data_IF_197374455554
#
_entry.id   IF_197374455554
#
_cell.length_a   1.000
_cell.length_b   1.000
_cell.length_c   1.000
_cell.angle_alpha   90.00
_cell.angle_beta   90.00
_cell.angle_gamma   90.00
#
_symmetry.space_group_name_H-M   'P 1'
#
loop_
_entity.id
_entity.type
_entity.pdbx_description
1 polymer ?
#
# COMPACT_ATOMS: atom_id res chain seq x y z
N UNK A 1 12.03 -4.16 8.01
CA UNK A 1 11.85 -3.24 9.02
C UNK A 1 10.90 -2.17 8.52
N UNK A 2 9.76 -2.14 9.03
CA UNK A 2 8.88 -0.88 9.06
C UNK A 2 9.03 0.02 10.10
N UNK A 3 10.33 0.36 10.33
CA UNK A 3 10.64 1.67 11.59
C UNK A 3 9.56 2.84 11.70
N UNK A 4 9.14 3.24 10.95
CA UNK A 4 8.02 4.18 11.21
C UNK A 4 6.63 3.64 10.85
N UNK A 5 5.72 4.46 10.96
CA UNK A 5 4.40 4.58 10.72
C UNK A 5 3.88 4.67 9.03
N UNK A 6 4.06 4.03 8.40
CA UNK A 6 3.43 4.06 7.18
C UNK A 6 1.91 4.68 7.27
N UNK A 7 1.97 5.89 6.26
CA UNK A 7 0.54 5.97 5.82
C UNK A 7 0.52 5.13 4.19
N UNK A 8 -1.26 4.91 4.44
CA UNK A 8 -1.64 4.01 3.39
C UNK A 8 -2.61 5.12 2.81
N UNK A 9 -2.69 4.92 1.26
CA UNK A 9 -3.76 5.84 0.76
C UNK A 9 -4.36 5.03 -0.69
N UNK A 10 -5.71 5.12 -0.99
CA UNK A 10 -6.22 5.03 -1.62
C UNK A 10 -6.44 5.83 -2.97
N UNK A 11 -5.60 6.04 -4.48
CA UNK A 11 -5.58 7.10 -5.03
C UNK A 11 -6.27 6.53 -6.53
N UNK A 12 -6.67 7.37 -7.60
CA UNK A 12 -7.10 7.00 -8.72
C UNK A 12 -8.76 6.97 -8.79
N UNK A 13 -9.18 5.79 -9.32
CA UNK A 13 -10.36 5.60 -9.53
C UNK A 13 -11.19 5.14 -8.27
N UNK A 14 -10.38 4.32 -7.31
CA UNK A 14 -10.72 4.30 -6.06
C UNK A 14 -11.20 5.20 -5.04
N UNK A 15 -9.97 6.37 -4.93
CA UNK A 15 -10.48 7.84 -4.39
C UNK A 15 -11.39 8.54 -5.01
N UNK A 16 -11.33 8.62 -6.21
CA UNK A 16 -12.21 9.49 -7.00
C UNK A 16 -13.99 8.95 -7.40
N UNK A 17 -14.31 7.85 -6.47
CA UNK A 17 -15.58 7.44 -6.29
C UNK A 17 -15.98 6.94 -7.64
N UNK A 18 -14.70 6.48 -8.60
CA UNK A 18 -15.36 5.99 -10.17
C UNK A 18 -15.06 4.47 -10.26
N UNK A 19 -14.49 3.85 -9.23
CA UNK A 19 -14.61 2.26 -9.80
C UNK A 19 -15.76 1.50 -10.46
N UNK A 20 -14.70 0.71 -11.15
CA UNK A 20 -15.77 -0.26 -12.30
C UNK A 20 -15.58 -1.66 -11.85
N UNK A 21 -16.14 -2.66 -12.18
CA UNK A 21 -15.70 -4.18 -12.39
C UNK A 21 -14.40 -4.89 -12.70
N UNK A 22 -14.01 -4.05 -13.69
CA UNK A 22 -12.38 -3.75 -14.41
C UNK A 22 -11.24 -2.61 -13.76
N UNK A 23 -11.71 -2.39 -12.95
CA UNK A 23 -10.57 -1.21 -12.60
C UNK A 23 -9.65 -2.13 -11.53
N UNK A 24 -8.32 -1.43 -11.79
CA UNK A 24 -7.14 -1.48 -10.67
C UNK A 24 -7.52 -0.82 -9.45
N UNK A 25 -7.24 -1.53 -8.41
CA UNK A 25 -7.64 -0.65 -6.84
C UNK A 25 -5.85 -0.46 -7.11
N UNK A 26 -5.31 1.28 -7.10
CA UNK A 26 -4.37 1.94 -6.82
C UNK A 26 -3.68 2.13 -5.36
N UNK A 27 -2.82 1.54 -4.57
CA UNK A 27 -2.68 1.95 -3.20
C UNK A 27 -1.43 2.76 -3.27
N UNK A 28 -1.27 3.73 -2.29
CA UNK A 28 0.65 4.10 -2.43
C UNK A 28 0.63 3.78 -0.57
N UNK A 29 1.34 3.43 -0.37
CA UNK A 29 2.13 3.20 1.04
C UNK A 29 3.62 3.96 0.88
N UNK A 30 3.04 5.67 1.99
CA UNK A 30 3.83 6.40 2.09
C UNK A 30 4.65 6.12 3.14
N UNK A 31 6.32 6.47 2.84
CA UNK A 31 7.22 6.32 4.19
C UNK A 31 7.74 7.67 4.80
N UNK A 32 8.79 7.22 5.52
CA UNK A 32 9.45 8.60 6.04
C UNK A 32 10.69 9.20 5.34
N UNK A 33 11.22 7.81 4.29
CA UNK A 33 11.93 7.88 3.41
C UNK A 33 11.59 7.50 1.85
N UNK A 34 12.55 8.22 0.87
CA UNK A 34 12.05 7.09 -0.39
C UNK A 34 12.73 5.96 -0.15
N UNK A 35 11.78 5.21 -0.43
CA UNK A 35 12.74 3.61 -0.61
C UNK A 35 13.52 3.75 -1.96
N UNK A 36 14.26 2.85 -2.00
CA UNK A 36 15.30 1.89 -3.15
C UNK A 36 14.36 1.31 -3.62
N UNK A 37 14.70 0.71 -5.25
CA UNK A 37 13.82 -0.03 -5.79
C UNK A 37 14.07 -1.60 -5.28
N UNK A 38 15.07 -2.02 -4.72
CA UNK A 38 15.56 -3.04 -3.96
C UNK A 38 14.48 -3.32 -2.71
N UNK A 39 14.42 -2.45 -1.96
CA UNK A 39 13.39 -1.84 -0.89
C UNK A 39 12.28 -2.25 -1.10
N UNK A 40 12.00 -1.18 -2.17
CA UNK A 40 10.18 -1.26 -2.96
C UNK A 40 9.77 -2.77 -3.26
N UNK A 41 10.69 -3.41 -4.16
CA UNK A 41 10.37 -4.66 -4.25
C UNK A 41 9.95 -6.10 -3.22
N UNK A 42 11.12 -5.51 -2.47
CA UNK A 42 10.61 -6.42 -1.04
C UNK A 42 9.67 -6.40 -0.10
N UNK A 43 9.62 -4.94 0.10
CA UNK A 43 8.05 -4.47 0.82
C UNK A 43 7.22 -4.96 0.00
N UNK A 44 6.97 -4.61 -1.34
CA UNK A 44 5.98 -5.34 -2.30
C UNK A 44 5.69 -7.04 -1.98
N UNK A 45 6.52 -7.81 -1.60
CA UNK A 45 6.41 -9.04 -2.14
C UNK A 45 6.15 -9.37 -0.42
N UNK A 46 6.59 -8.85 0.44
CA UNK A 46 6.04 -9.02 1.95
C UNK A 46 4.88 -8.63 2.39
N UNK A 47 3.99 -7.83 1.46
CA UNK A 47 3.05 -6.87 2.09
C UNK A 47 1.53 -8.39 0.87
N UNK A 48 2.46 -8.50 -0.26
CA UNK A 48 1.29 -9.10 -0.68
C UNK A 48 1.35 -10.82 -0.71
N UNK A 49 2.40 -10.75 -0.52
CA UNK A 49 1.97 -12.81 0.76
C UNK A 49 1.57 -12.80 1.99
N UNK A 50 1.55 -11.23 2.72
CA UNK A 50 0.95 -11.07 3.88
C UNK A 50 -0.67 -11.38 3.64
N UNK A 51 -1.15 -10.29 2.41
CA UNK A 51 -2.34 -10.00 2.25
C UNK A 51 -3.06 -11.59 1.63
N UNK A 52 -2.14 -12.35 0.75
CA UNK A 52 -2.52 -13.56 0.79
C UNK A 52 -2.83 -14.14 1.03
N UNK A 53 -2.03 -14.41 2.58
CA UNK A 53 -2.57 -15.63 3.68
C UNK A 53 -3.51 -14.55 4.58
N UNK A 54 -4.07 -13.79 4.44
CA UNK A 54 -5.39 -13.19 4.59
C UNK A 54 -6.74 -13.21 4.06
N UNK A 55 -6.05 -13.92 2.93
CA UNK A 55 -7.62 -14.27 1.93
C UNK A 55 -7.44 -13.10 0.89
N UNK A 56 -6.94 -12.29 0.65
CA UNK A 56 -7.00 -11.51 -0.59
C UNK A 56 -6.23 -12.53 -1.40
N UNK A 57 -6.69 -12.82 -2.82
CA UNK A 57 -6.49 -12.81 -4.12
C UNK A 57 -5.17 -12.68 -4.80
N UNK A 58 -4.40 -13.94 -4.98
CA UNK A 58 -3.07 -13.41 -5.96
C UNK A 58 -3.43 -12.35 -7.32
N UNK A 59 -4.61 -13.02 -7.46
CA UNK A 59 -5.62 -12.11 -8.90
C UNK A 59 -6.08 -10.95 -8.75
N UNK A 60 -6.45 -10.70 -7.45
CA UNK A 60 -6.94 -9.40 -7.19
C UNK A 60 -6.08 -8.35 -7.95
N UNK A 61 -6.60 -7.23 -8.77
CA UNK A 61 -5.85 -6.15 -9.57
C UNK A 61 -5.90 -5.08 -8.57
N UNK A 62 -4.55 -5.51 -7.82
CA UNK A 62 -4.09 -4.58 -6.33
C UNK A 62 -3.20 -3.90 -6.98
N UNK A 63 -2.34 -2.76 -7.35
CA UNK A 63 -1.43 -1.80 -7.21
C UNK A 63 -0.65 -1.37 -6.60
N UNK A 64 0.79 -2.06 -5.93
CA UNK A 64 1.55 -1.20 -4.75
C UNK A 64 2.77 0.20 -5.13
N UNK A 65 1.84 1.22 -5.10
CA UNK A 65 3.47 2.10 -4.87
C UNK A 65 3.47 2.27 -3.90
N UNK A 66 5.15 2.63 -3.91
CA UNK A 66 5.77 3.17 -2.49
C UNK A 66 6.60 4.63 -2.85
N UNK A 67 6.45 5.14 -2.13
CA UNK A 67 7.01 6.49 -2.40
C UNK A 67 7.38 7.06 -0.21
N UNK A 68 7.94 8.50 -0.46
CA UNK A 68 7.95 9.13 0.86
C UNK A 68 6.78 10.21 0.73
N UNK A 69 6.21 10.36 2.03
CA UNK A 69 5.03 10.97 2.42
C UNK A 69 4.83 12.20 2.14
N UNK A 70 6.12 13.31 1.43
CA UNK A 70 5.74 14.40 1.05
C UNK A 70 5.89 14.44 -0.42
N UNK A 71 5.84 13.01 -1.25
CA UNK A 71 5.68 13.11 -2.76
C UNK A 71 3.82 12.24 -3.24
N UNK A 72 3.44 12.19 -2.49
CA UNK A 72 1.67 11.71 -1.95
C UNK A 72 0.98 12.25 -3.15
N UNK A 73 1.15 13.59 -2.99
CA UNK A 73 0.20 14.78 -3.91
C UNK A 73 0.41 14.56 -5.33
N UNK A 74 1.61 13.85 -5.90
CA UNK A 74 1.99 13.75 -7.07
C UNK A 74 1.11 12.42 -7.79
N UNK A 75 0.30 11.70 -7.11
CA UNK A 75 -0.31 10.38 -7.47
C UNK A 75 -1.84 10.69 -7.53
N UNK A 76 -2.07 12.44 -7.54
CA UNK A 76 -3.26 12.99 -8.05
C UNK A 76 -4.51 13.05 -6.57
N UNK A 77 -5.44 12.26 -7.57
CA UNK A 77 -6.60 12.55 -5.29
C UNK A 77 -6.29 11.28 -4.88
N UNK A 78 -5.95 11.64 -3.24
CA UNK A 78 -5.96 10.15 -2.62
C UNK A 78 -6.23 10.36 -1.21
N UNK A 79 -7.33 9.36 -0.86
CA UNK A 79 -7.96 9.39 0.35
C UNK A 79 -6.86 8.22 1.14
N UNK A 80 -6.77 8.84 2.88
CA UNK A 80 -6.12 8.50 3.33
C UNK A 80 -6.66 7.06 4.24
N UNK A 81 -6.10 5.90 3.93
CA UNK A 81 -6.98 4.50 4.86
C UNK A 81 -6.31 4.83 6.34
N UNK A 82 -7.29 4.89 6.78
CA UNK A 82 -7.07 4.57 8.87
C UNK A 82 -6.65 2.72 8.84
N UNK A 83 -5.62 2.58 8.89
CA UNK A 83 -5.00 1.15 9.26
C UNK A 83 -4.94 1.06 10.76
N UNK A 84 -5.59 0.01 11.19
CA UNK A 84 -5.85 -0.54 12.56
C UNK A 84 -4.16 -1.65 12.69
N UNK A 85 -3.55 -0.84 13.22
CA UNK A 85 -2.35 -1.64 13.48
C UNK A 85 -2.72 -2.62 14.68
N UNK A 86 -2.06 -4.25 14.04
CA UNK A 86 -2.04 -5.07 14.62
C UNK A 86 -0.76 -5.59 15.81
N UNK A 87 -0.97 -5.76 16.60
CA UNK A 87 0.90 -5.68 16.96
C UNK A 87 1.12 -6.84 16.37
N UNK A 88 2.81 -6.86 15.66
CA UNK A 88 3.38 -7.88 15.73
C UNK A 88 3.25 -9.11 16.34
N UNK A 89 2.68 -10.12 15.99
CA UNK A 89 3.30 -11.75 16.11
C UNK A 89 4.61 -11.90 16.85
N UNK A 90 4.68 -11.69 18.43
CA UNK A 90 5.91 -12.29 18.99
C UNK A 90 6.46 -13.55 18.20
N UNK A 91 7.90 -12.97 17.97
CA UNK A 91 8.61 -14.28 17.23
C UNK A 91 8.91 -14.92 18.42
N UNK A 92 8.41 -16.21 18.39
CA UNK A 92 8.85 -17.23 19.14
C UNK A 92 9.95 -17.95 18.58
#
# INVERSE_FOLDING_TARGET
MLGGEAEVYAVGGAAEGRLTALSDIDIVVALDHEPSYSEAVQLRAEILERAERRGLPLHAPIELHFTAKNRVAGYGKAERIECRHEPRPSAE
#
